data_IF_173516267141
#
_entry.id   IF_173516267141
#
_cell.length_a   1.000
_cell.length_b   1.000
_cell.length_c   1.000
_cell.angle_alpha   90.00
_cell.angle_beta   90.00
_cell.angle_gamma   90.00
#
_symmetry.space_group_name_H-M   'P 1'
#
loop_
_entity.id
_entity.type
_entity.pdbx_description
1 polymer ?
#
# COMPACT_ATOMS: atom_id res chain seq x y z
N UNK A 1 -10.07 -26.02 20.06
CA UNK A 1 -9.43 -25.03 19.55
C UNK A 1 -8.96 -24.32 18.33
N UNK A 2 -9.29 -23.43 18.24
CA UNK A 2 -9.37 -22.64 16.55
C UNK A 2 -8.37 -22.38 16.16
N UNK A 3 -7.85 -22.94 15.27
CA UNK A 3 -6.81 -22.87 14.73
C UNK A 3 -7.39 -21.21 13.56
N UNK A 4 -6.14 -20.26 13.84
CA UNK A 4 -6.72 -18.94 12.84
C UNK A 4 -6.33 -19.41 11.61
N UNK A 5 -6.88 -19.13 10.55
CA UNK A 5 -6.52 -19.29 8.82
C UNK A 5 -4.82 -18.45 9.26
N UNK A 6 -3.98 -19.12 7.83
CA UNK A 6 -2.68 -17.90 8.27
C UNK A 6 -3.30 -16.88 6.98
N UNK A 7 -2.86 -15.89 7.28
CA UNK A 7 -2.79 -14.50 6.41
C UNK A 7 -2.16 -14.71 4.80
N UNK A 8 -3.70 -14.25 3.76
CA UNK A 8 -3.39 -14.55 2.70
C UNK A 8 -2.96 -13.16 1.93
N UNK A 9 -1.95 -12.87 1.31
CA UNK A 9 -1.29 -11.50 0.98
C UNK A 9 -1.14 -11.54 -0.69
N UNK A 10 -1.96 -11.39 -1.10
CA UNK A 10 -1.99 -11.28 -2.88
C UNK A 10 -1.61 -9.83 -3.16
N UNK A 11 -0.26 -10.23 -4.04
CA UNK A 11 0.36 -9.35 -4.69
C UNK A 11 0.29 -9.32 -5.86
N UNK A 12 -0.31 -8.72 -7.04
CA UNK A 12 -0.29 -8.72 -8.28
C UNK A 12 -0.17 -7.69 -8.73
N UNK A 13 0.86 -7.70 -10.08
CA UNK A 13 1.81 -6.80 -11.07
C UNK A 13 0.92 -7.25 -12.61
N UNK A 14 -0.09 -6.15 -12.55
CA UNK A 14 -0.87 -5.70 -13.90
C UNK A 14 -0.50 -4.35 -14.73
N UNK A 15 0.92 -4.65 -14.45
CA UNK A 15 1.25 -3.15 -15.53
C UNK A 15 2.65 -3.79 -15.84
N UNK A 16 3.75 -3.82 -17.04
CA UNK A 16 4.59 -3.81 -17.99
C UNK A 16 5.80 -2.79 -17.93
N UNK A 17 5.62 -1.73 -17.56
CA UNK A 17 6.68 -0.90 -17.51
C UNK A 17 7.68 -1.08 -16.55
N UNK A 18 7.20 -1.72 -15.58
CA UNK A 18 8.28 -1.53 -14.45
C UNK A 18 8.23 -3.25 -13.52
N UNK A 19 9.58 -3.03 -13.36
CA UNK A 19 9.73 -4.66 -12.52
C UNK A 19 9.31 -4.69 -11.22
N UNK A 20 8.23 -5.57 -10.80
CA UNK A 20 8.13 -5.66 -9.36
C UNK A 20 8.41 -6.41 -8.77
N UNK A 21 8.90 -6.58 -7.35
CA UNK A 21 9.49 -8.46 -6.62
C UNK A 21 7.98 -8.35 -5.82
N UNK A 22 6.73 -9.19 -6.31
CA UNK A 22 5.95 -9.30 -5.54
C UNK A 22 5.85 -10.24 -4.53
N UNK A 23 7.00 -11.07 -4.62
CA UNK A 23 7.64 -11.84 -3.12
C UNK A 23 8.02 -11.22 -2.19
N UNK A 24 8.45 -10.06 -2.48
CA UNK A 24 10.11 -8.75 -1.66
C UNK A 24 8.06 -8.18 -0.58
N UNK A 25 7.39 -7.63 -1.41
CA UNK A 25 6.23 -6.56 -0.91
C UNK A 25 5.49 -7.87 -0.21
N UNK A 26 5.02 -9.46 -0.93
CA UNK A 26 4.43 -9.78 -0.15
C UNK A 26 5.15 -10.18 1.91
N UNK A 27 6.29 -10.37 1.72
CA UNK A 27 7.11 -10.45 2.73
C UNK A 27 7.13 -8.92 3.89
N UNK A 28 6.80 -8.27 3.14
CA UNK A 28 7.03 -6.77 3.29
C UNK A 28 5.81 -6.22 4.05
N UNK A 29 4.38 -6.93 3.87
CA UNK A 29 3.06 -6.93 4.08
C UNK A 29 3.33 -8.11 5.58
N UNK A 30 3.62 -9.18 5.44
CA UNK A 30 3.48 -9.97 6.74
C UNK A 30 4.52 -9.00 8.05
N UNK A 31 5.72 -8.62 7.99
CA UNK A 31 6.36 -7.83 8.05
C UNK A 31 5.68 -6.53 8.93
N UNK A 32 5.00 -5.80 8.15
CA UNK A 32 4.46 -4.69 8.67
C UNK A 32 3.54 -4.88 9.29
N UNK A 33 2.17 -5.79 9.28
CA UNK A 33 1.13 -6.14 9.84
C UNK A 33 1.47 -6.95 11.22
N UNK A 34 2.46 -8.05 11.11
CA UNK A 34 2.69 -8.52 12.82
C UNK A 34 3.49 -7.49 13.02
N UNK A 35 4.80 -6.30 13.01
CA UNK A 35 5.16 -5.15 13.64
C UNK A 35 3.83 -4.20 14.65
N UNK A 36 2.85 -3.74 13.47
CA UNK A 36 2.35 -3.45 14.41
C UNK A 36 0.79 -3.71 14.84
N UNK A 37 0.85 -4.89 14.94
CA UNK A 37 -0.13 -5.85 15.71
C UNK A 37 -1.65 -5.72 14.98
N UNK A 38 -1.56 -5.85 13.79
CA UNK A 38 -2.63 -5.45 12.14
C UNK A 38 -3.14 -6.86 12.26
N UNK A 39 -4.40 -6.97 12.37
CA UNK A 39 -5.11 -8.29 12.31
C UNK A 39 -5.49 -8.33 10.63
N UNK A 40 -4.49 -8.62 9.21
CA UNK A 40 -5.51 -8.96 8.15
C UNK A 40 -5.14 -9.57 7.57
N UNK A 41 -6.05 -10.40 7.48
CA UNK A 41 -6.32 -12.04 7.05
C UNK A 41 -6.19 -11.70 5.50
N UNK A 42 -6.58 -11.23 5.02
CA UNK A 42 -6.76 -11.46 3.17
C UNK A 42 -6.93 -9.87 2.69
N UNK A 43 -5.73 -9.23 2.04
CA UNK A 43 -5.08 -8.11 1.78
C UNK A 43 -4.68 -8.42 0.68
N UNK A 44 -5.22 -7.80 -0.61
CA UNK A 44 -4.63 -7.39 -1.66
C UNK A 44 -3.66 -6.06 -1.85
N UNK A 45 -2.64 -6.09 -2.68
CA UNK A 45 -1.94 -5.21 -3.29
C UNK A 45 -1.79 -5.16 -4.99
N UNK A 46 -1.99 -4.37 -5.85
CA UNK A 46 -2.02 -4.78 -6.90
C UNK A 46 -1.35 -3.60 -7.69
N UNK A 47 -0.87 -3.86 -8.22
CA UNK A 47 0.11 -2.38 -9.32
C UNK A 47 -0.51 -2.57 -10.77
N UNK A 48 -0.63 -1.12 -11.06
CA UNK A 48 -1.40 -0.69 -12.35
C UNK A 48 -0.57 0.28 -12.86
N UNK A 49 -1.24 0.86 -14.19
CA UNK A 49 -0.94 1.78 -14.71
C UNK A 49 -1.08 2.96 -13.90
N UNK A 50 -0.80 3.94 -14.89
CA UNK A 50 -1.50 5.38 -14.55
C UNK A 50 -2.91 5.67 -15.80
N UNK A 51 -3.49 5.24 -16.87
CA UNK A 51 -4.54 5.36 -17.25
C UNK A 51 -5.20 4.15 -16.03
N UNK A 52 -5.12 3.14 -16.07
CA UNK A 52 -6.19 2.40 -15.18
C UNK A 52 -5.73 3.02 -13.45
N UNK A 53 -5.00 3.67 -12.89
CA UNK A 53 -5.10 4.63 -12.05
C UNK A 53 -5.94 5.97 -11.85
N UNK A 54 -6.15 6.17 -13.25
CA UNK A 54 -6.97 7.72 -13.42
C UNK A 54 -8.33 7.09 -13.29
N UNK A 55 -8.76 6.05 -14.05
CA UNK A 55 -10.46 5.34 -13.93
C UNK A 55 -10.71 5.20 -12.51
N UNK A 56 -9.95 4.34 -12.12
CA UNK A 56 -9.91 4.56 -10.44
C UNK A 56 -10.64 5.50 -10.00
N UNK A 57 -9.42 6.70 -10.00
CA UNK A 57 -9.41 7.25 -9.28
C UNK A 57 -10.97 8.66 -9.80
N UNK A 58 -10.95 8.89 -10.63
CA UNK A 58 -12.45 9.40 -11.31
C UNK A 58 -13.34 8.72 -10.86
N UNK A 59 -13.51 7.60 -11.05
CA UNK A 59 -14.88 6.45 -10.59
C UNK A 59 -15.32 6.73 -8.81
N UNK A 60 -14.38 6.58 -8.52
CA UNK A 60 -14.44 6.47 -6.52
C UNK A 60 -14.05 7.67 -6.09
N UNK A 61 -13.09 8.55 -6.60
CA UNK A 61 -13.06 9.88 -5.91
C UNK A 61 -13.50 10.97 -6.31
N UNK A 62 -14.08 11.30 -7.83
CA UNK A 62 -14.02 12.01 -8.68
C UNK A 62 -12.84 13.27 -9.16
N UNK A 63 -11.88 12.67 -9.20
CA UNK A 63 -10.44 13.09 -9.81
C UNK A 63 -10.18 12.45 -11.18
N UNK A 64 -10.03 13.22 -11.87
CA UNK A 64 -9.71 12.65 -13.61
C UNK A 64 -8.36 12.65 -13.67
N UNK A 65 -7.79 11.93 -12.72
CA UNK A 65 -5.99 12.15 -12.67
C UNK A 65 -5.53 11.08 -12.31
N UNK A 66 -4.26 10.43 -12.62
CA UNK A 66 -3.96 9.62 -11.72
C UNK A 66 -3.01 9.55 -10.79
N UNK A 67 -3.32 8.80 -9.43
CA UNK A 67 -2.89 8.98 -8.12
C UNK A 67 -1.64 8.05 -7.85
N UNK A 68 -0.99 8.09 -6.75
CA UNK A 68 -0.17 7.08 -6.15
C UNK A 68 -0.03 5.45 -5.95
N UNK A 69 -1.50 5.98 -5.05
CA UNK A 69 -2.26 4.71 -4.16
C UNK A 69 -3.61 5.40 -3.70
N UNK A 70 -4.77 3.95 -3.81
CA UNK A 70 -5.79 4.24 -3.24
C UNK A 70 -6.07 2.91 -2.30
N UNK A 71 -6.59 3.26 -1.18
CA UNK A 71 -7.11 1.85 -0.69
C UNK A 71 -8.75 1.77 -0.30
N UNK A 72 -8.76 0.56 -0.98
CA UNK A 72 -10.47 0.39 -0.57
C UNK A 72 -10.65 -0.77 0.44
N UNK A 73 -10.97 -0.33 1.66
CA UNK A 73 -12.00 -1.19 2.95
C UNK A 73 -12.54 -2.10 2.38
N UNK A 74 -12.11 -3.73 3.09
CA UNK A 74 -12.85 -4.79 2.79
C UNK A 74 -13.62 -4.93 3.79
N UNK A 75 -14.33 -6.04 4.01
CA UNK A 75 -15.88 -6.14 5.05
C UNK A 75 -15.28 -8.07 5.30
N UNK A 76 -16.10 -8.09 6.27
CA UNK A 76 -15.85 -9.15 7.20
C UNK A 76 -14.24 -9.72 7.21
N UNK A 77 -13.87 -11.02 7.14
CA UNK A 77 -12.39 -11.48 6.90
C UNK A 77 -11.36 -10.87 6.08
N UNK A 78 -11.67 -9.69 5.16
CA UNK A 78 -11.41 -9.42 4.05
C UNK A 78 -10.86 -8.20 4.39
N UNK A 79 -9.37 -7.69 4.59
CA UNK A 79 -8.99 -6.48 5.47
C UNK A 79 -9.58 -5.15 4.39
N UNK A 80 -8.92 -5.51 2.97
CA UNK A 80 -9.02 -4.86 1.51
C UNK A 80 -8.42 -4.47 0.53
N UNK A 81 -8.00 -3.94 -0.68
CA UNK A 81 -7.51 -3.38 -1.21
C UNK A 81 -6.34 -2.31 -1.51
N UNK A 82 -5.30 -2.16 -1.70
CA UNK A 82 -4.25 -1.20 -1.80
C UNK A 82 -3.91 -1.37 -3.68
N UNK A 83 -4.51 -0.20 -4.36
CA UNK A 83 -4.12 0.05 -6.13
C UNK A 83 -2.85 0.82 -5.72
N UNK A 84 -1.82 0.72 -6.68
CA UNK A 84 -0.30 1.37 -6.67
C UNK A 84 -0.37 1.53 -8.04
N UNK A 85 -0.10 3.13 -8.56
CA UNK A 85 0.05 3.07 -9.75
C UNK A 85 1.80 3.19 -10.14
N UNK A 86 2.42 2.07 -10.56
CA UNK A 86 3.39 1.59 -10.79
C UNK A 86 4.55 3.41 -11.42
N UNK A 87 4.08 3.51 -12.35
CA UNK A 87 4.46 5.02 -13.35
C UNK A 87 4.52 6.02 -12.16
N UNK A 88 3.26 6.51 -11.77
CA UNK A 88 3.41 7.38 -10.38
C UNK A 88 4.46 7.59 -9.84
N UNK A 89 4.37 6.21 -8.65
CA UNK A 89 5.82 5.83 -7.67
C UNK A 89 6.90 5.64 -8.35
N UNK A 90 7.21 5.53 -9.58
CA UNK A 90 8.83 5.50 -10.65
C UNK A 90 9.19 7.13 -10.34
N UNK A 91 7.84 7.87 -11.05
CA UNK A 91 8.20 9.01 -11.28
C UNK A 91 8.64 9.69 -9.69
N UNK A 92 7.92 9.88 -9.15
CA UNK A 92 8.05 10.08 -7.46
C UNK A 92 9.33 10.40 -7.18
N UNK A 93 9.98 8.70 -7.38
CA UNK A 93 11.45 8.32 -6.65
C UNK A 93 12.28 9.07 -7.64
N UNK A 94 11.91 9.09 -8.79
CA UNK A 94 13.22 10.10 -10.26
C UNK A 94 12.95 11.58 -9.66
N UNK A 95 12.33 12.08 -8.85
CA UNK A 95 11.90 13.32 -8.45
C UNK A 95 13.04 13.50 -7.27
N UNK A 96 13.02 12.78 -6.57
CA UNK A 96 13.53 12.61 -5.24
C UNK A 96 15.40 12.13 -5.56
N UNK A 97 15.43 12.94 -4.32
CA UNK A 97 17.31 12.43 -3.93
C UNK A 97 17.56 11.43 -2.75
N UNK A 98 16.36 10.96 -2.53
CA UNK A 98 17.11 10.17 -1.38
C UNK A 98 15.94 8.73 -1.41
N UNK A 99 14.88 8.56 -2.23
CA UNK A 99 14.26 7.22 -2.46
C UNK A 99 14.58 6.88 -3.77
N UNK A 100 14.66 5.35 -4.11
CA UNK A 100 14.73 4.57 -4.87
C UNK A 100 13.16 4.06 -5.14
N UNK A 101 12.77 3.48 -6.24
CA UNK A 101 11.38 3.25 -6.59
C UNK A 101 11.11 1.94 -5.96
N UNK A 102 11.81 0.84 -5.17
CA UNK A 102 11.26 0.16 -4.25
C UNK A 102 11.73 0.67 -3.10
N UNK A 103 11.86 1.92 -2.53
CA UNK A 103 11.98 1.97 -1.44
C UNK A 103 10.41 2.31 -1.53
N UNK A 104 10.05 3.55 -2.39
CA UNK A 104 8.98 4.54 -2.62
C UNK A 104 7.59 3.25 -2.53
N UNK A 105 7.79 2.30 -3.23
CA UNK A 105 6.97 1.18 -3.28
C UNK A 105 6.16 0.88 -1.89
N UNK A 106 7.84 0.33 -0.90
CA UNK A 106 7.40 -0.36 0.47
C UNK A 106 6.62 0.96 1.02
N UNK A 107 7.07 1.98 0.47
CA UNK A 107 6.36 3.54 1.64
C UNK A 107 4.81 3.76 1.35
N UNK A 108 4.20 3.37 0.31
CA UNK A 108 3.21 3.25 -0.76
C UNK A 108 1.84 2.44 -0.09
N UNK A 109 2.79 1.19 0.15
CA UNK A 109 2.29 -0.06 0.81
C UNK A 109 1.90 0.23 2.10
N UNK A 110 2.93 0.83 3.15
CA UNK A 110 2.72 1.00 4.47
C UNK A 110 1.67 2.13 4.28
N UNK A 111 1.61 3.06 3.99
CA UNK A 111 0.60 4.29 3.40
C UNK A 111 -0.87 3.58 3.44
N UNK A 112 -0.71 2.74 2.53
CA UNK A 112 -2.29 2.05 2.24
C UNK A 112 -2.81 0.79 3.81
N UNK A 113 -2.15 -0.19 3.91
CA UNK A 113 -1.68 -0.67 5.01
C UNK A 113 -2.91 0.03 6.09
N UNK A 114 -1.72 1.26 6.40
CA UNK A 114 -1.96 1.52 8.14
C UNK A 114 -3.42 2.76 7.68
N UNK A 115 -4.43 3.08 6.45
CA UNK A 115 -5.42 3.64 6.17
C UNK A 115 -6.58 2.83 5.98
N UNK A 116 -6.29 1.23 5.73
CA UNK A 116 -7.03 -0.04 6.36
C UNK A 116 -7.06 -0.12 7.46
N UNK A 117 -6.48 0.19 7.96
CA UNK A 117 -6.11 -0.34 9.73
C UNK A 117 -7.07 0.61 10.25
N UNK A 118 -7.45 2.02 9.41
CA UNK A 118 -8.19 3.17 10.06
C UNK A 118 -7.46 4.28 10.57
N UNK A 119 -6.39 4.67 10.55
CA UNK A 119 -5.62 5.83 10.28
C UNK A 119 -5.78 6.80 9.27
N UNK A 120 -5.87 7.87 9.93
CA UNK A 120 -6.35 8.87 9.01
C UNK A 120 -5.53 10.32 9.05
N UNK A 121 -4.71 10.95 8.57
CA UNK A 121 -3.77 11.92 9.03
C UNK A 121 -4.75 12.94 9.05
N UNK A 122 -5.71 13.39 7.71
CA UNK A 122 -6.71 14.61 7.71
C UNK A 122 -7.23 14.95 8.96
N UNK A 123 -7.91 13.66 9.85
CA UNK A 123 -8.79 13.63 10.87
C UNK A 123 -8.10 13.35 12.39
N UNK A 124 -6.49 12.84 12.02
CA UNK A 124 -6.12 12.48 13.10
C UNK A 124 -5.48 13.88 13.90
N UNK A 125 -4.58 13.40 15.43
CA UNK A 125 -3.97 14.89 15.97
C UNK A 125 -2.26 14.48 15.61
N UNK A 126 -1.97 13.52 14.42
CA UNK A 126 -0.46 13.42 14.20
C UNK A 126 -0.35 12.00 14.58
N UNK A 127 -1.03 11.26 14.85
CA UNK A 127 -1.11 9.32 15.20
C UNK A 127 -0.38 8.82 13.95
N UNK A 128 -0.85 8.97 12.73
CA UNK A 128 -0.80 8.26 11.43
C UNK A 128 0.73 8.66 11.17
N UNK A 129 1.12 9.97 11.22
CA UNK A 129 2.40 10.82 10.64
C UNK A 129 3.38 9.66 11.59
N UNK A 130 2.94 10.07 13.00
CA UNK A 130 4.24 9.14 13.93
C UNK A 130 4.54 7.96 13.63
N UNK A 131 2.86 7.21 13.62
CA UNK A 131 3.41 5.68 13.05
C UNK A 131 4.44 5.51 11.98
N UNK A 132 3.85 6.23 10.71
CA UNK A 132 4.58 6.05 9.42
C UNK A 132 6.13 6.41 9.85
N UNK A 133 6.26 7.03 10.41
CA UNK A 133 7.51 7.60 10.81
C UNK A 133 8.61 6.58 11.69
N UNK A 134 7.96 6.04 12.48
CA UNK A 134 8.77 5.17 13.20
C UNK A 134 9.09 3.80 12.68
N UNK A 135 7.55 3.69 11.65
CA UNK A 135 7.84 2.37 11.09
C UNK A 135 8.67 2.36 9.42
N UNK A 136 9.05 3.39 9.27
CA UNK A 136 9.66 3.81 7.58
C UNK A 136 11.29 3.67 8.58
N UNK A 137 11.38 3.88 9.82
CA UNK A 137 12.97 4.02 10.45
C UNK A 137 12.98 2.44 10.62
N UNK A 138 11.77 1.77 10.97
CA UNK A 138 12.28 0.50 11.39
C UNK A 138 12.67 -0.56 10.34
N UNK A 139 11.46 -0.40 9.23
CA UNK A 139 11.92 -0.98 7.89
C UNK A 139 12.65 -0.46 6.74
N UNK A 140 13.64 0.41 7.31
CA UNK A 140 14.68 1.55 6.35
C UNK A 140 13.68 1.56 5.04
N UNK A 141 12.78 2.29 5.23
CA UNK A 141 11.46 2.97 3.41
C UNK A 141 11.13 4.24 3.94
#
# INVERSE_FOLDING_TARGET
MHLRAEPCYLVLNKQRKHAIDTRRIRRFLAAVTSYQGIDARELSVVFISDPMMQDYNRKYRGFDKPTDVLSFRGSGDYFGDILISAETAYQQARRSHILTFETNIRRLVLHGVLHLAGYDHETDNGEMRAIERRMRRKFQC
#
